data_IF_169592892175
#
_entry.id   IF_169592892175
#
_cell.length_a   1.000
_cell.length_b   1.000
_cell.length_c   1.000
_cell.angle_alpha   90.00
_cell.angle_beta   90.00
_cell.angle_gamma   90.00
#
_symmetry.space_group_name_H-M   'P 1'
#
loop_
_entity.id
_entity.type
_entity.pdbx_description
1 polymer ?
#
# COMPACT_ATOMS: atom_id res chain seq x y z
N UNK A 1 2.72 -5.29 -39.40
CA UNK A 1 3.02 -7.03 -38.46
C UNK A 1 4.14 -6.77 -38.89
N UNK A 2 4.87 -7.46 -38.19
CA UNK A 2 6.76 -7.89 -38.77
C UNK A 2 6.49 -9.28 -37.79
N UNK A 3 7.25 -10.06 -38.24
CA UNK A 3 7.36 -11.42 -38.29
C UNK A 3 8.92 -11.55 -37.91
N UNK A 4 9.17 -12.22 -37.06
CA UNK A 4 10.68 -12.27 -36.49
C UNK A 4 11.07 -13.29 -36.26
N UNK A 5 11.98 -14.35 -36.40
CA UNK A 5 12.89 -15.61 -36.27
C UNK A 5 13.24 -15.53 -35.03
N UNK A 6 13.16 -16.88 -34.30
CA UNK A 6 12.71 -16.79 -32.79
C UNK A 6 12.90 -18.49 -31.92
N UNK A 7 13.81 -18.75 -32.58
CA UNK A 7 13.88 -20.40 -31.66
C UNK A 7 13.82 -20.34 -30.14
N UNK A 8 14.43 -19.74 -29.39
CA UNK A 8 14.78 -20.19 -28.18
C UNK A 8 13.88 -19.35 -27.58
N UNK A 9 13.13 -18.33 -27.87
CA UNK A 9 11.89 -17.63 -27.08
C UNK A 9 10.62 -18.56 -27.22
N UNK A 10 10.48 -18.91 -28.45
CA UNK A 10 9.52 -19.58 -29.06
C UNK A 10 9.19 -20.77 -28.57
N UNK A 11 10.10 -21.59 -28.16
CA UNK A 11 10.09 -22.86 -27.19
C UNK A 11 9.41 -22.93 -25.92
N UNK A 12 8.64 -22.15 -25.61
CA UNK A 12 7.90 -21.75 -24.10
C UNK A 12 6.65 -20.69 -24.30
N UNK A 13 6.59 -20.04 -25.48
CA UNK A 13 5.90 -18.73 -26.22
C UNK A 13 4.70 -19.37 -26.76
N UNK A 14 3.68 -19.07 -26.23
CA UNK A 14 2.06 -19.05 -26.71
C UNK A 14 1.81 -17.89 -27.18
N UNK A 15 0.71 -18.06 -28.60
CA UNK A 15 -0.19 -16.94 -28.98
C UNK A 15 -0.94 -16.21 -27.62
N UNK A 16 -0.37 -14.60 -27.80
CA UNK A 16 -0.63 -14.09 -26.48
C UNK A 16 0.06 -13.74 -25.27
N UNK A 17 0.91 -14.64 -25.17
CA UNK A 17 2.71 -13.93 -24.57
C UNK A 17 3.14 -13.32 -24.85
N UNK A 18 4.05 -12.02 -24.08
CA UNK A 18 4.50 -11.14 -24.28
C UNK A 18 6.05 -11.38 -24.19
N UNK A 19 6.26 -11.08 -25.52
CA UNK A 19 7.74 -11.15 -26.12
C UNK A 19 9.13 -9.67 -25.93
N UNK A 20 9.66 -9.29 -25.42
CA UNK A 20 10.74 -8.58 -25.74
C UNK A 20 11.61 -8.39 -26.86
N UNK A 21 11.35 -7.29 -27.79
CA UNK A 21 11.80 -7.02 -28.89
C UNK A 21 13.21 -5.81 -28.92
N UNK A 22 14.25 -5.75 -28.96
CA UNK A 22 14.63 -4.94 -28.61
C UNK A 22 14.27 -3.85 -27.31
N UNK A 23 14.18 -4.53 -26.47
CA UNK A 23 13.35 -3.80 -25.26
C UNK A 23 11.55 -3.53 -25.30
N UNK A 24 11.07 -3.53 -26.49
CA UNK A 24 9.73 -3.28 -26.92
C UNK A 24 8.74 -4.80 -26.53
N UNK A 25 8.33 -4.87 -25.10
CA UNK A 25 7.07 -5.65 -25.21
C UNK A 25 6.18 -5.42 -26.56
N UNK A 26 6.21 -6.78 -27.20
CA UNK A 26 4.94 -7.20 -27.97
C UNK A 26 4.46 -8.33 -27.84
N UNK A 27 2.59 -8.54 -27.96
CA UNK A 27 2.27 -9.83 -28.33
C UNK A 27 2.72 -10.58 -29.08
N UNK A 28 3.29 -11.77 -28.93
CA UNK A 28 3.18 -12.52 -30.11
C UNK A 28 2.11 -13.17 -30.42
N UNK A 29 2.03 -13.23 -31.73
CA UNK A 29 0.95 -13.71 -32.72
C UNK A 29 1.13 -14.68 -33.43
N UNK A 30 0.47 -15.87 -34.12
CA UNK A 30 0.86 -16.92 -35.07
C UNK A 30 2.29 -17.15 -35.25
N UNK A 31 3.13 -17.95 -33.45
CA UNK A 31 3.64 -18.49 -32.92
C UNK A 31 3.99 -20.06 -33.83
N UNK A 32 5.42 -20.06 -33.95
CA UNK A 32 5.98 -21.27 -34.70
C UNK A 32 7.06 -21.81 -34.30
N UNK A 33 7.62 -22.94 -33.93
CA UNK A 33 8.41 -23.57 -33.60
C UNK A 33 10.04 -22.54 -33.29
N UNK A 34 10.05 -21.95 -34.84
CA UNK A 34 11.20 -20.96 -34.93
C UNK A 34 10.75 -19.15 -35.37
N UNK A 35 9.01 -19.14 -35.23
CA UNK A 35 9.36 -17.62 -35.49
C UNK A 35 7.89 -17.23 -34.41
N UNK A 36 7.87 -16.02 -34.59
CA UNK A 36 6.57 -15.41 -34.13
C UNK A 36 6.15 -13.80 -35.35
N UNK A 37 5.12 -13.80 -35.06
CA UNK A 37 4.40 -12.64 -35.77
C UNK A 37 3.97 -11.85 -34.46
N UNK A 38 3.97 -10.13 -34.77
CA UNK A 38 3.93 -9.33 -34.24
C UNK A 38 2.79 -8.29 -34.95
N UNK A 39 2.12 -7.78 -34.05
CA UNK A 39 1.37 -6.06 -34.48
C UNK A 39 2.10 -5.13 -33.55
N UNK A 40 2.60 -3.94 -34.53
CA UNK A 40 3.10 -3.03 -33.52
C UNK A 40 2.38 -1.75 -34.13
N UNK A 41 1.80 -0.92 -33.10
CA UNK A 41 1.47 0.42 -33.38
C UNK A 41 2.00 1.54 -33.47
N UNK A 42 1.59 2.43 -33.78
CA UNK A 42 1.75 3.69 -35.06
C UNK A 42 2.55 4.05 -33.76
N UNK A 43 2.44 4.17 -32.81
CA UNK A 43 2.91 4.92 -31.42
C UNK A 43 4.29 4.27 -31.24
N UNK A 44 4.16 2.98 -31.12
CA UNK A 44 5.18 2.03 -30.86
C UNK A 44 6.54 2.46 -32.08
N UNK A 45 5.98 2.05 -33.26
CA UNK A 45 6.71 2.37 -34.17
C UNK A 45 7.90 4.09 -34.40
N UNK A 46 6.85 4.91 -34.14
CA UNK A 46 7.47 6.09 -33.84
C UNK A 46 8.58 6.47 -32.29
N UNK A 47 8.39 5.67 -31.25
CA UNK A 47 8.87 5.86 -30.12
C UNK A 47 10.31 4.83 -29.96
N UNK A 48 10.34 4.03 -30.81
CA UNK A 48 11.28 2.82 -30.91
C UNK A 48 11.75 2.66 -32.27
N UNK A 49 13.10 2.11 -32.35
CA UNK A 49 13.46 1.54 -33.61
C UNK A 49 12.90 0.87 -34.26
N UNK A 50 11.81 0.04 -34.13
CA UNK A 50 10.92 -1.05 -34.83
C UNK A 50 10.52 -0.78 -35.62
N UNK A 51 10.16 0.65 -36.45
CA UNK A 51 10.19 1.39 -37.74
C UNK A 51 11.02 1.20 -38.54
N UNK A 52 12.73 0.94 -38.15
CA UNK A 52 13.78 1.21 -39.26
C UNK A 52 14.26 0.23 -39.31
N UNK A 53 13.92 -1.27 -38.52
CA UNK A 53 13.92 -2.67 -39.13
C UNK A 53 13.87 -2.96 -40.38
N UNK A 54 14.81 -3.79 -41.32
CA UNK A 54 14.92 -4.39 -42.73
C UNK A 54 14.70 -5.87 -42.48
N UNK A 55 14.32 -6.50 -43.73
CA UNK A 55 14.51 -7.79 -43.77
C UNK A 55 16.16 -8.39 -43.33
N UNK A 56 16.13 -9.07 -41.96
CA UNK A 56 17.13 -9.41 -41.76
C UNK A 56 18.19 -8.80 -40.55
N UNK A 57 17.65 -7.47 -40.42
CA UNK A 57 18.13 -7.00 -39.20
C UNK A 57 18.01 -7.55 -37.57
N UNK A 58 19.41 -7.71 -37.40
CA UNK A 58 19.46 -8.41 -35.69
C UNK A 58 18.28 -7.81 -34.70
N UNK A 59 18.01 -8.37 -34.15
CA UNK A 59 16.88 -8.61 -32.72
C UNK A 59 17.34 -8.86 -31.54
N UNK A 60 17.42 -8.23 -30.38
CA UNK A 60 17.63 -8.91 -28.76
C UNK A 60 16.05 -8.90 -28.54
N UNK A 61 16.30 -10.39 -28.06
CA UNK A 61 15.00 -11.41 -27.80
C UNK A 61 15.06 -11.64 -26.00
N UNK A 62 13.75 -11.76 -25.23
CA UNK A 62 13.41 -11.78 -24.30
C UNK A 62 12.48 -12.23 -24.08
N UNK A 63 11.61 -13.46 -23.44
CA UNK A 63 10.66 -14.06 -22.93
C UNK A 63 10.01 -13.24 -21.25
N UNK A 64 9.02 -12.92 -21.79
CA UNK A 64 8.11 -12.28 -20.52
C UNK A 64 8.35 -13.29 -19.14
N UNK A 65 9.14 -12.74 -17.90
CA UNK A 65 9.63 -13.55 -16.74
C UNK A 65 7.83 -14.06 -15.89
N UNK A 66 8.27 -15.32 -15.39
CA UNK A 66 7.42 -16.09 -14.34
C UNK A 66 7.56 -15.68 -13.12
N UNK A 67 6.66 -15.66 -11.93
CA UNK A 67 6.65 -15.65 -10.36
C UNK A 67 8.25 -16.30 -10.06
N UNK A 68 8.57 -17.34 -10.59
CA UNK A 68 9.28 -18.20 -10.25
C UNK A 68 11.08 -17.95 -11.12
N UNK A 69 10.88 -17.15 -11.69
CA UNK A 69 11.98 -17.16 -12.65
C UNK A 69 13.08 -15.59 -12.28
N UNK A 70 14.22 -16.08 -11.99
CA UNK A 70 15.25 -15.12 -11.53
C UNK A 70 15.68 -14.17 -12.34
N UNK A 71 15.54 -13.29 -11.55
CA UNK A 71 15.70 -11.32 -11.91
C UNK A 71 17.23 -11.56 -11.75
N UNK A 72 17.78 -11.52 -13.20
CA UNK A 72 19.27 -11.46 -12.99
C UNK A 72 19.80 -9.98 -13.23
N UNK A 73 18.77 -9.47 -14.12
CA UNK A 73 19.15 -7.46 -13.93
C UNK A 73 18.37 -7.06 -13.46
N UNK A 74 17.72 -5.77 -13.79
CA UNK A 74 16.68 -5.28 -13.23
C UNK A 74 15.04 -5.27 -13.83
N UNK A 75 14.11 -4.44 -13.45
CA UNK A 75 13.00 -4.13 -13.73
C UNK A 75 12.85 -3.81 -15.16
N UNK A 76 12.87 -4.48 -16.27
CA UNK A 76 12.59 -3.45 -17.65
C UNK A 76 10.98 -4.06 -18.28
N UNK A 77 9.95 -3.49 -18.40
CA UNK A 77 9.09 -3.50 -18.30
C UNK A 77 8.61 -3.94 -20.06
N UNK A 78 10.03 -3.61 -21.16
CA UNK A 78 9.38 -3.32 -22.36
C UNK A 78 8.58 -1.66 -22.81
N UNK A 79 8.74 -1.21 -22.25
CA UNK A 79 8.47 0.32 -22.21
C UNK A 79 9.09 0.99 -23.13
N UNK A 80 9.84 0.92 -23.99
CA UNK A 80 10.72 2.23 -24.74
C UNK A 80 10.38 3.63 -24.53
N UNK A 81 11.04 4.30 -23.76
CA UNK A 81 10.74 5.69 -23.34
C UNK A 81 11.41 7.02 -24.35
N UNK A 82 12.31 6.61 -24.98
CA UNK A 82 13.24 7.42 -26.14
C UNK A 82 14.05 6.07 -26.68
N UNK A 83 14.53 7.15 -27.77
CA UNK A 83 15.69 6.90 -28.78
C UNK A 83 16.93 6.98 -28.59
N UNK A 84 18.09 6.72 -28.34
CA UNK A 84 19.39 7.33 -27.83
C UNK A 84 20.04 7.10 -29.24
N UNK A 85 21.28 7.48 -29.33
CA UNK A 85 22.28 7.43 -30.77
C UNK A 85 23.58 6.33 -30.01
N UNK A 86 24.15 5.38 -30.39
CA UNK A 86 25.34 4.81 -30.03
C UNK A 86 26.30 5.63 -30.54
N UNK A 87 27.14 6.00 -29.79
CA UNK A 87 28.22 7.06 -30.40
C UNK A 87 29.65 6.37 -30.77
N UNK A 88 30.10 5.31 -29.72
CA UNK A 88 31.55 4.52 -30.16
C UNK A 88 31.39 3.12 -28.82
N UNK A 89 32.01 2.39 -29.24
CA UNK A 89 32.52 1.26 -28.15
C UNK A 89 34.40 1.48 -28.13
N UNK A 90 34.48 1.57 -27.45
CA UNK A 90 35.94 1.23 -26.59
C UNK A 90 36.64 0.04 -26.41
N UNK A 91 37.63 -0.45 -26.95
CA UNK A 91 38.02 -1.77 -26.13
C UNK A 91 39.11 -1.61 -25.32
N UNK A 92 38.80 -2.18 -24.57
CA UNK A 92 39.89 -2.43 -23.45
C UNK A 92 39.73 -3.35 -22.65
N UNK A 93 40.72 -4.28 -23.84
CA UNK A 93 41.22 -5.50 -23.43
C UNK A 93 39.66 -6.78 -23.89
N UNK A 94 39.28 -7.29 -22.94
CA UNK A 94 37.92 -8.74 -23.21
C UNK A 94 36.75 -7.50 -23.05
N UNK A 95 36.51 -5.87 -22.79
CA UNK A 95 35.48 -5.60 -22.33
C UNK A 95 35.43 -4.27 -23.49
N UNK A 96 34.29 -3.61 -23.57
CA UNK A 96 34.00 -2.77 -24.36
C UNK A 96 33.37 -1.74 -23.33
N UNK A 97 33.66 -0.66 -23.80
CA UNK A 97 33.60 0.81 -23.07
C UNK A 97 32.34 1.02 -24.22
N UNK A 98 30.99 1.36 -24.16
CA UNK A 98 29.91 2.03 -25.16
C UNK A 98 29.80 3.48 -24.57
N UNK A 99 29.53 4.39 -25.51
CA UNK A 99 28.74 5.26 -25.21
C UNK A 99 27.66 5.51 -26.14
N UNK A 100 26.71 6.04 -25.45
CA UNK A 100 25.48 6.51 -25.45
C UNK A 100 24.86 7.51 -25.41
N UNK A 101 24.45 8.47 -26.87
CA UNK A 101 23.86 9.87 -26.26
C UNK A 101 22.29 9.50 -26.05
N UNK A 102 21.58 9.95 -25.13
CA UNK A 102 20.05 10.22 -24.64
C UNK A 102 19.42 11.87 -25.13
N UNK A 103 18.49 11.52 -25.52
CA UNK A 103 17.77 12.86 -25.39
C UNK A 103 17.58 13.66 -24.29
N UNK A 104 17.22 14.93 -23.54
CA UNK A 104 17.00 15.77 -22.38
C UNK A 104 15.84 15.05 -21.36
N UNK A 105 14.99 14.94 -22.19
CA UNK A 105 13.73 13.97 -21.84
C UNK A 105 13.58 13.00 -20.60
N UNK A 106 15.15 12.24 -20.53
CA UNK A 106 15.14 11.09 -19.90
C UNK A 106 16.42 11.15 -18.89
N UNK A 107 16.75 12.33 -19.35
CA UNK A 107 18.11 12.96 -18.45
C UNK A 107 17.93 12.21 -16.35
N UNK A 108 16.78 12.93 -16.52
CA UNK A 108 16.55 13.20 -14.48
C UNK A 108 16.17 11.75 -14.51
N UNK A 109 16.02 10.25 -14.85
CA UNK A 109 15.98 9.57 -14.38
C UNK A 109 17.51 8.11 -15.02
N UNK A 110 18.21 8.96 -15.56
CA UNK A 110 19.40 8.55 -15.28
C UNK A 110 20.44 8.77 -14.34
N UNK A 111 21.03 7.82 -13.50
CA UNK A 111 21.92 8.01 -12.52
C UNK A 111 23.00 7.37 -12.75
N UNK A 112 24.45 7.85 -12.31
CA UNK A 112 25.63 7.35 -12.20
C UNK A 112 25.38 5.73 -11.30
N UNK A 113 25.92 4.78 -11.88
CA UNK A 113 25.64 3.65 -11.05
C UNK A 113 24.70 3.25 -10.98
N UNK A 114 23.83 3.22 -11.70
CA UNK A 114 21.57 3.26 -11.91
C UNK A 114 21.82 2.00 -12.56
N UNK A 115 20.54 1.40 -13.21
CA UNK A 115 20.14 0.65 -13.81
C UNK A 115 19.68 1.59 -15.08
N UNK A 116 19.97 0.83 -16.66
CA UNK A 116 18.94 1.22 -17.88
C UNK A 116 19.51 0.09 -18.54
N UNK A 117 18.33 -0.05 -19.39
CA UNK A 117 17.98 -0.94 -20.24
C UNK A 117 18.59 -0.14 -21.85
N UNK A 118 19.17 -0.69 -22.27
CA UNK A 118 19.43 -0.52 -23.80
C UNK A 118 19.40 -1.37 -24.63
N UNK A 119 18.79 -1.53 -25.49
CA UNK A 119 17.95 -2.46 -26.77
C UNK A 119 17.34 -3.93 -26.06
N UNK A 120 16.60 -3.60 -24.95
CA UNK A 120 16.33 -4.66 -24.04
C UNK A 120 17.14 -5.17 -22.70
N UNK A 121 18.54 -4.50 -23.16
CA UNK A 121 20.18 -5.47 -22.17
C UNK A 121 19.98 -4.28 -20.66
N UNK A 122 19.59 -4.95 -19.67
CA UNK A 122 19.87 -4.88 -18.21
C UNK A 122 21.27 -4.29 -18.43
N UNK A 123 21.23 -2.52 -18.06
CA UNK A 123 23.49 -2.49 -18.30
C UNK A 123 23.02 -1.71 -16.92
N UNK A 124 24.33 -1.46 -16.22
CA UNK A 124 24.70 -0.16 -15.44
C UNK A 124 25.79 0.85 -15.67
N UNK A 125 25.14 1.72 -15.42
CA UNK A 125 25.90 3.22 -15.67
C UNK A 125 26.95 3.28 -15.29
N UNK A 126 28.32 3.09 -15.89
CA UNK A 126 29.42 3.78 -15.61
C UNK A 126 30.00 4.73 -15.19
N UNK A 127 29.06 5.92 -16.44
CA UNK A 127 29.74 7.19 -16.50
C UNK A 127 28.38 7.89 -17.10
N UNK A 128 28.47 8.90 -16.44
CA UNK A 128 27.31 9.78 -16.97
C UNK A 128 27.59 11.39 -16.80
N UNK A 129 26.98 12.06 -18.37
CA UNK A 129 27.50 13.16 -18.58
C UNK A 129 26.08 13.94 -18.59
N UNK A 130 26.14 15.61 -19.40
CA UNK A 130 25.15 15.87 -20.25
C UNK A 130 24.25 15.36 -21.45
N UNK A 131 25.17 14.68 -22.13
CA UNK A 131 24.60 14.72 -23.16
C UNK A 131 24.70 12.82 -23.67
N UNK A 132 25.42 12.21 -23.10
CA UNK A 132 25.48 10.80 -22.95
C UNK A 132 25.75 10.25 -21.48
N UNK A 133 25.91 8.60 -21.82
CA UNK A 133 26.57 7.97 -20.71
C UNK A 133 27.01 6.57 -21.25
N UNK A 134 27.97 6.34 -20.45
CA UNK A 134 28.62 4.94 -20.83
C UNK A 134 28.25 3.43 -19.98
N UNK A 135 28.46 2.47 -20.47
CA UNK A 135 28.19 1.21 -19.90
C UNK A 135 29.45 0.47 -20.15
N UNK A 136 29.95 -0.80 -19.66
CA UNK A 136 30.61 -1.68 -19.92
C UNK A 136 30.05 -2.43 -20.61
N UNK A 137 30.44 -3.20 -21.32
CA UNK A 137 30.01 -4.62 -22.06
C UNK A 137 30.98 -5.50 -21.85
N UNK A 138 30.83 -6.73 -21.73
CA UNK A 138 31.66 -7.45 -21.54
C UNK A 138 31.30 -8.85 -22.29
N UNK A 139 32.65 -9.93 -22.68
CA UNK A 139 32.47 -11.23 -24.06
C UNK A 139 31.28 -11.32 -24.20
N UNK A 140 30.42 -11.53 -22.92
CA UNK A 140 29.30 -12.74 -23.58
C UNK A 140 27.78 -11.62 -23.80
N UNK A 141 27.99 -10.60 -23.30
CA UNK A 141 26.85 -9.72 -23.79
C UNK A 141 27.19 -9.53 -25.33
N UNK A 142 28.35 -9.04 -25.70
CA UNK A 142 28.82 -8.72 -26.40
C UNK A 142 28.43 -9.63 -28.24
N UNK A 143 28.32 -11.32 -27.16
CA UNK A 143 28.49 -12.39 -28.13
C UNK A 143 27.12 -12.08 -28.45
N UNK A 144 26.36 -12.57 -27.61
CA UNK A 144 24.82 -12.95 -27.59
C UNK A 144 23.44 -11.68 -27.90
N UNK A 145 24.46 -10.58 -28.22
CA UNK A 145 23.35 -9.42 -28.12
C UNK A 145 23.58 -8.67 -29.60
N UNK A 146 22.38 -7.75 -29.94
CA UNK A 146 23.21 -7.25 -31.46
C UNK A 146 24.06 -6.07 -31.25
N UNK A 147 24.53 -5.74 -30.28
CA UNK A 147 25.74 -4.64 -30.09
C UNK A 147 26.57 -4.84 -30.77
N UNK A 148 27.25 -5.59 -31.24
CA UNK A 148 28.52 -6.43 -32.09
C UNK A 148 27.83 -5.58 -33.48
N UNK A 149 27.23 -5.63 -33.56
CA UNK A 149 26.08 -5.05 -35.17
C UNK A 149 26.36 -3.24 -35.30
N UNK A 150 26.40 -2.51 -34.13
CA UNK A 150 25.96 -1.33 -34.00
C UNK A 150 27.42 -0.66 -34.23
N UNK A 151 26.66 0.39 -35.26
CA UNK A 151 27.51 1.81 -36.03
C UNK A 151 27.27 2.86 -34.97
N UNK A 152 28.75 3.76 -35.03
CA UNK A 152 28.59 5.26 -34.78
C UNK A 152 27.29 5.93 -35.59
N UNK A 153 26.53 6.70 -34.69
CA UNK A 153 25.06 6.92 -35.69
C UNK A 153 23.83 6.07 -35.14
N UNK A 154 23.70 4.78 -35.23
CA UNK A 154 22.52 3.85 -35.01
C UNK A 154 21.52 4.56 -33.89
N UNK A 155 20.48 4.18 -34.09
CA UNK A 155 19.96 4.55 -32.96
C UNK A 155 19.33 3.20 -32.18
N UNK A 156 19.02 3.58 -30.91
CA UNK A 156 18.79 2.50 -29.76
C UNK A 156 17.33 2.65 -28.89
N UNK A 157 16.95 1.91 -29.04
CA UNK A 157 16.02 2.26 -27.32
C UNK A 157 16.35 2.14 -26.60
N UNK A 158 16.18 2.86 -25.86
CA UNK A 158 16.03 2.92 -24.12
C UNK A 158 15.06 2.74 -23.86
N UNK A 159 15.02 2.11 -22.05
CA UNK A 159 14.12 2.39 -21.14
C UNK A 159 15.08 2.76 -19.38
N UNK A 160 14.73 3.76 -18.93
CA UNK A 160 14.81 3.96 -17.92
C UNK A 160 14.75 3.17 -16.87
N UNK A 161 14.81 2.99 -15.72
CA UNK A 161 14.33 2.44 -14.34
C UNK A 161 13.23 2.99 -14.06
N UNK A 162 11.98 2.01 -14.35
CA UNK A 162 10.35 1.95 -13.44
C UNK A 162 10.11 3.10 -12.21
N UNK A 163 11.58 2.58 -11.67
CA UNK A 163 11.54 3.19 -10.14
C UNK A 163 11.99 4.56 -9.73
N UNK A 164 13.00 4.84 -10.83
CA UNK A 164 12.80 6.65 -10.49
C UNK A 164 11.89 7.45 -11.41
N UNK A 165 11.13 6.60 -12.60
CA UNK A 165 9.37 7.37 -12.48
C UNK A 165 8.86 7.70 -11.61
N UNK A 166 8.12 6.23 -10.52
CA UNK A 166 7.92 5.88 -9.38
C UNK A 166 8.16 6.78 -8.01
N UNK A 167 9.41 7.45 -8.01
CA UNK A 167 9.67 8.22 -7.22
C UNK A 167 9.86 9.49 -7.52
N UNK A 168 10.15 9.72 -8.84
CA UNK A 168 9.45 11.44 -9.43
C UNK A 168 7.81 11.45 -9.15
N UNK A 169 6.82 10.86 -9.18
CA UNK A 169 5.91 10.89 -9.49
C UNK A 169 5.13 10.72 -8.42
N UNK A 170 6.01 10.56 -7.05
CA UNK A 170 5.99 10.70 -5.38
C UNK A 170 6.19 12.04 -5.30
N UNK A 171 7.46 12.34 -5.50
CA UNK A 171 7.79 13.74 -5.34
C UNK A 171 7.27 14.84 -6.05
N UNK A 172 7.18 14.58 -6.86
CA UNK A 172 6.42 15.63 -7.68
C UNK A 172 5.05 15.80 -7.88
N UNK A 173 4.23 14.87 -7.47
CA UNK A 173 2.56 14.35 -7.74
C UNK A 173 2.09 16.38 -6.49
N UNK A 174 1.77 17.44 -6.95
CA UNK A 174 1.02 17.92 -5.59
C UNK A 174 -0.16 17.23 -5.25
N UNK A 175 0.07 16.54 -3.68
CA UNK A 175 -1.09 16.22 -3.08
C UNK A 175 -2.41 16.24 -3.96
N UNK A 176 -2.68 14.82 -4.33
CA UNK A 176 -4.04 14.92 -5.43
C UNK A 176 -5.26 15.65 -3.92
N UNK A 177 -5.66 16.27 -3.97
CA UNK A 177 -6.91 16.89 -3.38
C UNK A 177 -8.12 15.88 -3.69
N UNK A 178 -7.83 14.30 -3.48
CA UNK A 178 -9.67 14.02 -3.08
C UNK A 178 -10.09 14.67 -2.27
N UNK A 179 -11.13 15.00 -3.56
CA UNK A 179 -12.26 15.73 -2.36
C UNK A 179 -13.30 14.78 -2.17
N UNK A 180 -12.27 14.62 -1.09
CA UNK A 180 -13.16 13.75 0.87
C UNK A 180 -12.94 15.11 1.53
N UNK A 181 -14.25 15.11 2.49
CA UNK A 181 -14.73 16.28 3.06
C UNK A 181 -13.85 16.87 3.85
N UNK A 182 -13.39 18.42 4.69
CA UNK A 182 -12.30 19.01 4.84
C UNK A 182 -11.02 18.11 5.71
N UNK A 183 -10.43 17.79 5.66
CA UNK A 183 -9.15 17.27 6.50
C UNK A 183 -9.14 18.40 7.44
N UNK A 184 -9.09 18.29 8.86
CA UNK A 184 -8.37 19.10 9.51
C UNK A 184 -7.00 19.25 9.29
N UNK A 185 -6.73 20.64 8.19
CA UNK A 185 -5.56 21.22 8.34
C UNK A 185 -4.06 21.04 9.51
N UNK A 186 -3.26 19.75 9.58
CA UNK A 186 -2.43 19.66 10.50
C UNK A 186 -1.17 19.71 9.27
N UNK A 187 -0.43 20.89 9.40
CA UNK A 187 0.95 21.12 8.95
C UNK A 187 1.48 20.12 8.81
N UNK A 188 2.47 19.81 7.77
CA UNK A 188 3.08 18.53 7.62
C UNK A 188 4.80 18.79 8.56
N UNK A 189 4.47 20.19 9.07
CA UNK A 189 5.79 20.86 9.59
C UNK A 189 6.00 20.21 11.33
N UNK A 190 5.39 19.21 11.72
CA UNK A 190 5.32 18.82 13.29
C UNK A 190 4.38 17.91 12.91
N UNK A 191 5.35 16.28 12.30
CA UNK A 191 5.59 15.21 12.67
C UNK A 191 5.83 15.05 14.63
N UNK A 192 5.21 15.38 15.27
CA UNK A 192 5.70 15.29 16.86
C UNK A 192 6.33 13.30 16.51
N UNK A 193 7.29 13.78 16.76
CA UNK A 193 8.19 12.48 17.15
C UNK A 193 7.71 11.61 17.58
N UNK A 194 7.93 10.07 17.29
CA UNK A 194 7.24 8.96 18.48
C UNK A 194 7.75 9.27 19.56
N UNK A 195 8.57 9.63 19.78
CA UNK A 195 9.13 10.28 21.59
C UNK A 195 8.25 11.38 22.17
N UNK A 196 7.57 11.71 21.40
CA UNK A 196 6.75 13.25 21.56
C UNK A 196 5.11 12.32 22.19
N UNK A 197 5.01 11.32 21.14
CA UNK A 197 4.07 10.56 21.50
C UNK A 197 3.97 9.89 22.70
N UNK A 198 5.14 8.89 22.81
CA UNK A 198 5.42 8.38 24.05
C UNK A 198 5.02 8.98 25.44
N UNK A 199 5.93 10.68 25.35
CA UNK A 199 6.11 11.56 26.25
C UNK A 199 4.35 11.83 26.38
N UNK A 200 3.23 12.07 25.95
CA UNK A 200 1.45 12.00 25.82
C UNK A 200 1.06 10.75 26.45
N UNK A 201 1.49 9.59 26.62
CA UNK A 201 1.01 8.42 27.21
C UNK A 201 1.62 8.56 28.55
N UNK A 202 2.84 8.46 28.84
CA UNK A 202 3.32 9.07 30.18
C UNK A 202 3.03 10.08 30.53
N UNK A 203 2.44 11.30 30.43
CA UNK A 203 1.34 12.09 30.76
C UNK A 203 -0.04 11.83 31.21
N UNK A 204 -0.06 11.33 30.58
CA UNK A 204 -2.12 10.51 30.76
C UNK A 204 -1.41 9.60 31.81
N UNK A 205 -0.87 8.81 31.84
CA UNK A 205 -0.47 7.68 32.62
C UNK A 205 0.08 8.87 34.71
N UNK A 206 0.92 9.68 34.59
CA UNK A 206 1.19 10.77 35.60
C UNK A 206 -0.20 11.15 36.09
N UNK A 207 -1.20 11.73 35.00
CA UNK A 207 -2.27 12.62 35.36
C UNK A 207 -3.84 11.39 35.62
N UNK A 208 -3.52 10.22 35.37
CA UNK A 208 -4.39 9.18 36.10
C UNK A 208 -3.68 8.50 37.55
N UNK A 209 -2.41 8.65 37.93
CA UNK A 209 -2.20 8.77 38.91
C UNK A 209 -2.59 9.60 39.75
N UNK A 210 -2.49 11.05 39.46
CA UNK A 210 -3.01 12.18 40.15
C UNK A 210 -4.49 11.85 40.93
N UNK A 211 -5.12 11.72 39.63
CA UNK A 211 -6.59 11.52 40.03
C UNK A 211 -6.95 10.59 40.53
N UNK A 212 -6.46 9.19 40.32
CA UNK A 212 -6.63 8.26 41.61
C UNK A 212 -5.99 8.24 42.40
N UNK A 213 -5.11 8.92 42.91
CA UNK A 213 -4.70 9.38 44.60
C UNK A 213 -5.62 10.38 45.28
N UNK A 214 -6.45 10.93 44.61
CA UNK A 214 -7.53 11.51 45.26
C UNK A 214 -8.67 10.66 45.61
N UNK A 215 -8.72 10.29 44.83
CA UNK A 215 -9.86 9.31 45.43
C UNK A 215 -9.41 7.79 46.53
N UNK A 216 -8.24 7.64 47.01
CA UNK A 216 -7.17 7.11 47.52
C UNK A 216 -7.23 5.29 47.23
N UNK A 217 -7.76 5.69 45.51
CA UNK A 217 -7.59 4.49 44.92
C UNK A 217 -6.26 4.11 43.76
N UNK A 218 -5.59 2.74 43.64
CA UNK A 218 -4.20 2.74 42.63
C UNK A 218 -5.21 2.21 41.34
N UNK A 219 -4.64 3.47 40.35
CA UNK A 219 -5.06 3.38 38.95
C UNK A 219 -5.12 2.07 38.30
N UNK A 220 -3.89 1.83 38.16
CA UNK A 220 -3.07 0.38 37.80
C UNK A 220 -3.58 -0.76 38.46
N UNK A 221 -4.17 -0.78 40.02
CA UNK A 221 -5.15 -2.13 40.44
C UNK A 221 -6.22 -1.65 40.32
N UNK A 222 -7.45 -0.74 40.07
CA UNK A 222 -8.36 -0.48 39.35
C UNK A 222 -8.48 -0.70 38.08
N UNK A 223 -7.64 -0.89 37.73
CA UNK A 223 -7.36 -1.45 35.75
C UNK A 223 -6.82 -2.63 35.48
N UNK A 224 -6.18 -3.54 36.45
CA UNK A 224 -6.28 -5.00 36.47
C UNK A 224 -7.29 -5.52 37.09
N UNK A 225 -7.93 -4.94 37.87
CA UNK A 225 -9.28 -5.41 37.80
C UNK A 225 -10.68 -5.61 37.33
N UNK A 226 -10.42 -4.39 36.35
CA UNK A 226 -11.88 -4.31 35.38
C UNK A 226 -11.20 -4.28 33.75
N UNK A 227 -10.34 -4.47 33.71
CA UNK A 227 -9.26 -4.62 32.32
C UNK A 227 -9.95 -6.01 31.60
N UNK A 228 -9.95 -7.11 32.47
CA UNK A 228 -10.03 -7.78 31.36
C UNK A 228 -11.94 -7.93 31.20
N UNK A 229 -12.94 -7.37 31.86
CA UNK A 229 -14.61 -7.50 31.76
C UNK A 229 -14.16 -6.24 30.26
N UNK A 230 -13.46 -5.34 30.62
CA UNK A 230 -13.38 -4.03 29.71
C UNK A 230 -13.09 -4.61 27.99
N UNK A 231 -11.69 -5.62 28.03
CA UNK A 231 -10.86 -5.90 27.01
C UNK A 231 -11.67 -6.96 26.33
N UNK A 232 -13.08 -8.09 27.51
CA UNK A 232 -13.40 -8.71 27.07
C UNK A 232 -14.98 -8.41 26.21
N UNK A 233 -15.40 -7.38 26.44
CA UNK A 233 -16.80 -6.57 26.26
C UNK A 233 -16.26 -5.71 24.76
N UNK A 234 -15.07 -5.59 24.37
CA UNK A 234 -15.00 -4.74 23.14
C UNK A 234 -13.95 -5.74 22.39
N UNK A 235 -13.88 -6.98 22.67
CA UNK A 235 -13.39 -7.81 21.91
C UNK A 235 -14.68 -8.79 21.09
N UNK A 236 -15.96 -9.08 22.45
CA UNK A 236 -17.07 -9.17 21.24
C UNK A 236 -17.65 -8.91 20.51
N UNK A 237 -17.79 -7.18 21.04
CA UNK A 237 -18.18 -6.07 20.30
C UNK A 237 -17.76 -5.70 18.45
N UNK A 238 -16.12 -6.54 18.63
CA UNK A 238 -14.88 -6.00 17.72
C UNK A 238 -15.79 -6.94 16.27
N UNK A 239 -16.10 -8.39 16.46
CA UNK A 239 -16.57 -8.77 15.12
C UNK A 239 -17.98 -8.07 14.12
N UNK A 240 -18.64 -7.56 15.19
CA UNK A 240 -19.79 -7.00 14.65
C UNK A 240 -19.49 -5.38 14.11
N UNK A 241 -18.85 -4.64 14.97
CA UNK A 241 -17.70 -3.43 14.17
C UNK A 241 -17.47 -3.95 13.23
N UNK A 242 -18.25 -3.55 11.52
CA UNK A 242 -17.28 -3.35 10.46
C UNK A 242 -15.93 -2.65 10.49
N UNK A 243 -16.49 -1.43 10.80
CA UNK A 243 -15.32 -0.06 10.93
C UNK A 243 -14.26 -0.70 11.54
N UNK A 244 -14.39 -1.58 12.93
CA UNK A 244 -13.48 -1.79 13.61
C UNK A 244 -12.39 -2.85 12.67
N UNK A 245 -12.56 -3.76 12.04
CA UNK A 245 -12.01 -4.90 11.31
C UNK A 245 -10.80 -4.29 10.21
N UNK A 246 -10.90 -2.85 9.88
CA UNK A 246 -10.17 -2.43 8.45
C UNK A 246 -8.65 -1.67 9.33
N UNK A 247 -8.86 -1.59 11.05
CA UNK A 247 -8.07 -0.71 12.18
C UNK A 247 -7.00 -1.72 12.45
N UNK A 248 -5.44 -2.28 11.78
CA UNK A 248 -4.72 -2.68 12.09
C UNK A 248 -3.86 -2.08 13.28
N UNK A 249 -4.04 -0.44 13.18
CA UNK A 249 -3.36 0.49 13.78
C UNK A 249 -3.66 0.00 15.55
N UNK A 250 -4.88 -0.14 15.79
CA UNK A 250 -5.26 -0.51 16.79
C UNK A 250 -4.41 -1.60 17.74
N UNK A 251 -3.60 -2.49 17.13
CA UNK A 251 -2.37 -3.42 17.61
C UNK A 251 -1.21 -3.09 16.92
N UNK A 252 -0.84 -1.53 16.88
CA UNK A 252 0.91 -1.09 16.27
C UNK A 252 1.50 -1.44 17.27
N UNK A 253 3.01 -1.55 16.67
CA UNK A 253 4.05 -1.44 17.90
C UNK A 253 4.05 0.07 18.05
N UNK A 254 3.50 0.76 17.03
CA UNK A 254 4.06 2.13 17.10
C UNK A 254 2.84 2.96 17.84
N UNK A 255 3.48 3.91 18.99
CA UNK A 255 2.49 4.67 19.49
C UNK A 255 1.83 5.57 18.95
N UNK A 256 2.33 6.50 17.44
CA UNK A 256 1.77 7.37 17.27
C UNK A 256 0.72 6.74 16.35
N UNK A 257 1.31 5.42 15.52
CA UNK A 257 0.15 4.72 14.84
C UNK A 257 -1.26 4.22 15.68
N UNK A 258 -0.82 3.81 16.79
CA UNK A 258 -1.76 3.66 18.09
C UNK A 258 -2.74 4.99 18.31
N UNK A 259 -2.38 5.85 18.67
CA UNK A 259 -3.15 7.12 19.17
C UNK A 259 -4.09 7.45 18.59
N UNK A 260 -3.29 7.18 16.92
CA UNK A 260 -3.85 7.87 15.79
C UNK A 260 -5.42 6.83 15.53
N UNK A 261 -5.13 5.84 15.45
CA UNK A 261 -6.21 4.50 15.40
C UNK A 261 -7.37 5.09 16.29
N UNK A 262 -7.60 5.23 17.94
CA UNK A 262 -7.50 5.42 19.01
C UNK A 262 -8.66 6.81 18.74
N UNK A 263 -7.54 8.00 17.74
CA UNK A 263 -8.69 8.96 17.48
C UNK A 263 -9.98 8.36 16.32
N UNK A 264 -9.60 8.13 15.24
CA UNK A 264 -10.12 7.76 14.70
C UNK A 264 -11.04 6.87 14.57
N UNK A 265 -11.03 5.80 16.12
CA UNK A 265 -12.56 5.32 16.20
C UNK A 265 -13.37 6.50 16.83
N UNK A 266 -12.94 7.20 17.62
CA UNK A 266 -13.73 8.61 18.48
C UNK A 266 -14.17 9.36 17.20
N UNK A 267 -13.61 9.55 15.86
CA UNK A 267 -14.01 10.30 14.94
C UNK A 267 -15.33 9.83 14.30
N UNK A 268 -15.04 8.34 13.87
CA UNK A 268 -16.60 8.05 13.53
C UNK A 268 -17.52 7.97 14.19
N UNK A 269 -17.13 7.45 15.60
CA UNK A 269 -18.67 7.34 16.84
C UNK A 269 -18.87 8.80 16.50
N UNK A 270 -18.32 10.13 16.55
CA UNK A 270 -18.66 11.16 16.42
C UNK A 270 -19.56 11.36 14.88
N UNK A 271 -18.97 11.16 13.79
CA UNK A 271 -19.70 11.25 12.46
C UNK A 271 -20.52 10.25 12.29
N UNK A 272 -21.15 9.01 12.98
CA UNK A 272 -22.27 7.93 12.93
C UNK A 272 -23.33 8.80 13.93
N UNK A 273 -22.90 9.67 14.69
CA UNK A 273 -23.78 10.37 15.35
C UNK A 273 -24.11 11.94 15.11
N UNK A 274 -23.53 12.32 13.82
CA UNK A 274 -23.99 13.20 13.08
C UNK A 274 -25.63 13.08 12.50
N UNK A 275 -26.46 13.86 12.31
CA UNK A 275 -27.69 13.80 11.76
C UNK A 275 -27.26 13.35 9.79
N UNK A 276 -28.00 12.45 9.58
CA UNK A 276 -27.74 11.96 8.59
C UNK A 276 -28.72 12.85 7.82
N UNK A 277 -28.44 13.66 6.84
CA UNK A 277 -28.84 14.52 5.51
C UNK A 277 -29.71 13.88 4.31
N UNK A 278 -30.15 12.13 4.95
CA UNK A 278 -31.09 11.61 3.95
C UNK A 278 -32.16 11.45 4.83
N UNK A 279 -32.26 11.87 6.30
CA UNK A 279 -33.33 11.61 6.97
C UNK A 279 -34.78 12.29 6.05
N UNK A 280 -34.69 13.46 5.84
CA UNK A 280 -34.98 14.84 5.42
C UNK A 280 -36.36 14.14 4.33
N UNK A 281 -36.12 13.04 3.85
CA UNK A 281 -37.28 12.80 2.65
C UNK A 281 -38.10 11.32 2.64
N UNK A 282 -38.67 10.83 4.04
CA UNK A 282 -39.50 9.78 4.46
C UNK A 282 -40.35 10.00 5.43
N UNK A 283 -41.65 10.69 4.72
CA UNK A 283 -42.89 11.13 5.36
C UNK A 283 -43.76 9.95 5.61
N UNK A 284 -43.39 9.41 7.11
CA UNK A 284 -44.27 8.70 7.66
C UNK A 284 -45.57 8.41 7.40
N UNK A 285 -45.59 7.33 6.48
CA UNK A 285 -47.70 7.08 6.06
C UNK A 285 -48.24 6.64 7.33
N UNK A 286 -49.48 7.51 7.45
CA UNK A 286 -50.06 8.08 8.72
C UNK A 286 -50.57 6.04 8.70
N UNK A 287 -49.96 6.13 10.32
CA UNK A 287 -50.72 5.10 10.49
C UNK A 287 -51.35 5.77 12.11
N UNK A 288 -52.69 6.31 11.94
CA UNK A 288 -53.03 6.31 12.96
C UNK A 288 -52.96 5.99 14.62
N UNK A 289 -52.59 6.77 15.57
CA UNK A 289 -52.74 6.64 16.87
C UNK A 289 -52.36 8.39 17.08
N UNK A 290 -53.56 8.99 17.14
CA UNK A 290 -53.42 10.34 17.78
C UNK A 290 -53.49 10.83 19.34
N UNK A 291 -52.45 10.52 19.38
CA UNK A 291 -51.76 10.86 21.64
C UNK A 291 -52.03 12.52 20.95
N UNK A 292 -52.77 12.91 21.82
CA UNK A 292 -52.83 14.61 21.38
C UNK A 292 -51.65 15.06 21.94
N UNK A 293 -49.99 15.40 21.36
CA UNK A 293 -49.10 15.99 21.74
C UNK A 293 -48.78 16.49 20.26
N UNK A 294 -48.90 18.01 20.19
CA UNK A 294 -48.57 18.34 18.83
C UNK A 294 -46.85 18.03 18.13
N UNK A 295 -46.69 17.59 17.07
CA UNK A 295 -46.00 17.29 16.72
C UNK A 295 -44.45 18.23 16.90
N UNK A 296 -44.94 19.27 17.13
CA UNK A 296 -43.20 19.95 17.53
C UNK A 296 -42.57 19.65 18.90
N UNK A 297 -43.57 19.19 19.95
CA UNK A 297 -43.21 19.11 21.12
C UNK A 297 -42.21 17.21 21.41
N UNK A 298 -42.71 16.86 20.80
CA UNK A 298 -42.24 15.54 20.56
C UNK A 298 -40.90 15.11 19.67
N UNK A 299 -40.63 16.31 18.61
CA UNK A 299 -39.65 16.41 17.95
C UNK A 299 -38.61 16.84 18.75
N UNK A 300 -38.95 18.10 19.42
CA UNK A 300 -37.80 18.74 20.65
C UNK A 300 -37.40 17.51 21.37
N UNK A 301 -38.69 16.84 22.00
CA UNK A 301 -38.34 15.96 23.39
C UNK A 301 -36.94 14.78 22.60
N UNK A 302 -37.09 14.09 21.61
CA UNK A 302 -36.18 13.49 20.62
C UNK A 302 -34.81 13.89 20.52
N UNK A 303 -34.69 15.71 20.23
CA UNK A 303 -33.73 16.30 19.97
C UNK A 303 -33.37 16.39 21.47
N UNK A 304 -33.63 16.56 22.22
CA UNK A 304 -33.25 16.69 24.04
C UNK A 304 -32.52 15.45 24.03
N UNK A 305 -33.30 14.34 23.95
CA UNK A 305 -32.99 12.98 24.07
C UNK A 305 -31.69 12.73 23.58
N UNK A 306 -31.65 12.62 22.54
CA UNK A 306 -30.40 12.61 21.13
C UNK A 306 -29.34 13.44 21.56
N UNK A 307 -29.48 15.01 21.80
CA UNK A 307 -28.15 15.72 22.76
C UNK A 307 -27.70 14.77 23.90
N UNK A 308 -28.58 14.60 25.17
CA UNK A 308 -28.38 14.01 25.83
C UNK A 308 -27.91 12.53 26.15
N UNK A 309 -28.18 11.65 25.31
CA UNK A 309 -27.75 10.25 24.58
C UNK A 309 -26.07 10.99 23.98
N UNK A 310 -25.78 11.56 23.02
CA UNK A 310 -24.61 12.06 22.54
C UNK A 310 -23.51 12.91 23.53
N UNK A 311 -23.99 13.52 24.37
CA UNK A 311 -23.19 13.65 25.90
C UNK A 311 -22.35 12.84 26.23
N UNK A 312 -23.75 11.85 26.99
CA UNK A 312 -23.29 11.05 28.06
C UNK A 312 -21.97 9.55 27.07
N UNK A 313 -22.52 9.65 25.74
CA UNK A 313 -21.30 8.84 25.28
C UNK A 313 -20.07 9.55 24.89
N UNK A 314 -19.98 11.00 24.19
CA UNK A 314 -18.57 11.50 24.32
C UNK A 314 -18.04 11.37 25.43
N UNK A 315 -18.63 11.99 26.50
CA UNK A 315 -17.82 11.46 28.19
C UNK A 315 -17.35 10.14 28.28
N UNK A 316 -17.98 9.36 28.20
CA UNK A 316 -17.81 7.62 28.05
C UNK A 316 -16.62 7.78 26.66
N UNK A 317 -16.63 8.34 25.52
CA UNK A 317 -15.25 7.80 24.85
C UNK A 317 -14.17 8.51 25.64
N UNK A 318 -14.24 9.85 26.06
CA UNK A 318 -13.33 10.61 26.54
C UNK A 318 -12.61 10.11 28.03
N UNK A 319 -13.37 9.30 28.62
CA UNK A 319 -13.16 8.40 29.87
C UNK A 319 -12.46 7.22 29.04
N UNK A 320 -12.63 6.65 28.07
CA UNK A 320 -12.08 5.71 28.04
C UNK A 320 -10.72 5.91 27.03
N UNK A 321 -9.89 7.09 26.52
CA UNK A 321 -9.01 7.87 26.09
C UNK A 321 -8.34 7.98 27.13
N UNK A 322 -8.36 8.80 28.44
CA UNK A 322 -7.85 9.06 29.68
C UNK A 322 -7.31 7.90 30.32
N UNK A 323 -8.32 6.97 30.55
CA UNK A 323 -8.13 6.01 31.41
C UNK A 323 -8.09 4.58 31.10
N UNK A 324 -8.47 3.99 29.79
CA UNK A 324 -8.27 2.79 29.41
C UNK A 324 -7.38 2.62 28.20
N UNK A 325 -7.11 3.62 27.45
CA UNK A 325 -6.49 3.48 25.98
C UNK A 325 -4.66 3.58 26.50
N UNK A 326 -4.21 4.07 27.61
CA UNK A 326 -2.59 4.10 27.71
C UNK A 326 -2.23 2.78 27.90
N UNK A 327 -2.96 2.16 29.05
CA UNK A 327 -2.15 0.86 29.49
C UNK A 327 -3.04 -0.16 28.67
N UNK A 328 -4.19 -0.34 27.85
CA UNK A 328 -4.26 -0.91 26.77
C UNK A 328 -3.26 -1.38 25.65
N UNK A 329 -2.60 0.09 25.98
CA UNK A 329 -1.51 0.02 24.52
C UNK A 329 -0.36 -0.99 25.53
N UNK A 330 0.38 -0.65 26.41
CA UNK A 330 0.66 -1.83 26.89
C UNK A 330 0.43 -3.11 26.84
N UNK A 331 -0.38 -3.46 27.10
CA UNK A 331 -1.21 -5.21 27.01
C UNK A 331 -1.10 -5.87 25.40
N UNK A 332 -1.77 -4.75 24.84
CA UNK A 332 -1.55 -4.85 23.36
C UNK A 332 -0.45 -4.78 22.72
N UNK A 333 0.64 -4.21 23.21
CA UNK A 333 1.95 -4.46 22.52
C UNK A 333 2.39 -5.73 22.84
N UNK A 334 2.35 -6.42 23.95
CA UNK A 334 2.77 -7.80 24.02
C UNK A 334 1.74 -8.53 23.76
N UNK A 335 0.41 -8.75 23.79
CA UNK A 335 -0.33 -9.62 23.61
C UNK A 335 -0.75 -9.75 21.83
N UNK A 336 -0.41 -8.49 21.04
CA UNK A 336 -0.63 -8.12 19.64
C UNK A 336 0.81 -8.90 19.25
N UNK A 337 1.67 -9.29 19.40
CA UNK A 337 2.73 -9.94 18.89
C UNK A 337 2.50 -11.18 18.00
N UNK A 338 1.82 -11.79 18.11
CA UNK A 338 1.33 -12.80 17.46
C UNK A 338 0.58 -12.38 15.88
N UNK A 339 -0.78 -11.28 16.37
CA UNK A 339 -1.32 -10.77 15.28
C UNK A 339 -0.28 -9.67 14.36
N UNK A 340 0.73 -9.14 14.88
CA UNK A 340 1.59 -8.43 14.23
C UNK A 340 2.47 -9.43 12.98
N UNK A 341 2.72 -10.29 13.57
CA UNK A 341 3.50 -11.63 12.77
C UNK A 341 2.82 -11.97 11.60
N UNK A 342 1.41 -12.16 11.61
CA UNK A 342 0.70 -12.88 11.23
C UNK A 342 0.02 -11.75 10.16
N UNK A 343 0.63 -10.42 10.19
CA UNK A 343 0.23 -9.32 9.75
C UNK A 343 1.16 -9.38 8.33
N UNK A 344 2.70 -9.51 9.07
CA UNK A 344 3.36 -8.98 8.19
C UNK A 344 3.88 -10.14 6.81
N UNK A 345 3.10 -11.36 6.76
CA UNK A 345 3.14 -12.06 5.48
C UNK A 345 2.14 -11.77 4.50
N UNK A 346 1.40 -10.87 4.67
CA UNK A 346 -0.05 -10.54 3.54
C UNK A 346 0.54 -9.58 2.72
N UNK A 347 1.53 -9.52 2.14
CA UNK A 347 1.27 -8.69 0.87
C UNK A 347 -0.20 -8.52 0.14
N UNK A 348 -0.31 -7.03 0.33
CA UNK A 348 -1.90 -6.30 -0.50
C UNK A 348 -1.57 -6.56 -2.46
N UNK A 349 -2.38 -8.06 -2.63
CA UNK A 349 -2.42 -7.92 -4.12
C UNK A 349 -3.73 -7.22 -4.25
N UNK A 350 -3.59 -6.44 -5.34
CA UNK A 350 -4.57 -5.76 -5.75
C UNK A 350 -5.20 -6.34 -7.28
N UNK A 351 -6.51 -6.85 -7.13
CA UNK A 351 -7.02 -7.25 -8.36
C UNK A 351 -7.59 -6.05 -9.20
N UNK A 352 -7.57 -5.52 -10.29
CA UNK A 352 -8.29 -5.12 -11.16
C UNK A 352 -9.33 -5.70 -11.67
N UNK A 353 -10.85 -4.99 -11.58
CA UNK A 353 -11.54 -5.24 -11.97
C UNK A 353 -12.14 -4.87 -13.60
N UNK A 354 -12.03 -5.58 -14.68
CA UNK A 354 -12.24 -4.70 -15.95
C UNK A 354 -13.31 -4.40 -16.54
N UNK A 355 -14.59 -4.23 -15.88
CA UNK A 355 -15.57 -4.48 -16.31
C UNK A 355 -15.88 -2.52 -16.55
N UNK A 356 -16.01 -1.78 -15.11
CA UNK A 356 -16.18 -0.35 -14.66
C UNK A 356 -15.17 0.75 -14.56
N UNK A 357 -13.84 0.67 -14.99
CA UNK A 357 -13.07 1.55 -15.14
C UNK A 357 -12.63 2.40 -13.76
N UNK A 358 -13.13 1.87 -12.89
CA UNK A 358 -12.63 2.65 -11.74
C UNK A 358 -11.96 1.87 -10.81
N UNK A 359 -10.74 2.38 -10.39
CA UNK A 359 -9.99 2.23 -8.98
C UNK A 359 -10.44 2.12 -8.05
N UNK A 360 -10.87 1.01 -7.61
CA UNK A 360 -11.38 0.53 -6.24
C UNK A 360 -10.29 0.20 -5.54
N UNK A 361 -9.63 1.45 -4.51
CA UNK A 361 -8.51 1.06 -3.65
C UNK A 361 -9.75 -0.07 -2.32
N UNK A 362 -9.92 -1.22 -2.44
CA UNK A 362 -10.85 -1.97 -1.99
C UNK A 362 -9.78 -2.91 -1.05
N UNK A 363 -9.66 -2.41 0.69
CA UNK A 363 -9.44 -2.90 1.69
C UNK A 363 -9.24 -4.43 1.62
N UNK A 364 -8.55 -5.58 1.82
CA UNK A 364 -8.84 -6.65 2.30
C UNK A 364 -10.54 -7.15 2.94
N UNK A 365 -11.34 -7.36 1.36
CA UNK A 365 -12.73 -8.04 1.26
C UNK A 365 -13.53 -7.50 2.52
N UNK A 366 -14.47 -6.70 1.60
CA UNK A 366 -15.45 -6.69 2.54
C UNK A 366 -16.59 -7.71 1.98
N UNK A 367 -16.41 -8.90 2.14
CA UNK A 367 -16.79 -9.99 1.44
C UNK A 367 -16.45 -11.53 2.35
N UNK A 368 -15.37 -10.97 3.91
CA UNK A 368 -15.93 -12.18 4.70
C UNK A 368 -17.24 -12.21 5.63
N UNK A 369 -17.73 -12.87 5.05
CA UNK A 369 -19.44 -13.75 6.15
C UNK A 369 -18.55 -13.27 7.37
N UNK A 370 -19.40 -13.08 7.99
CA UNK A 370 -19.37 -13.60 9.82
C UNK A 370 -19.14 -14.75 10.44
N UNK A 371 -17.95 -14.92 10.85
CA UNK A 371 -17.77 -16.03 11.07
C UNK A 371 -19.06 -16.84 12.21
N UNK A 372 -19.93 -17.68 11.12
CA UNK A 372 -20.64 -18.02 11.49
C UNK A 372 -20.68 -19.43 12.79
N UNK A 373 -19.20 -20.00 12.90
CA UNK A 373 -18.38 -20.19 14.07
C UNK A 373 -17.42 -20.17 14.56
N UNK A 374 -17.61 -20.45 16.27
CA UNK A 374 -16.52 -19.89 17.05
C UNK A 374 -15.02 -20.42 16.20
N UNK A 375 -15.16 -21.51 15.78
CA UNK A 375 -13.47 -21.71 15.13
C UNK A 375 -12.79 -20.96 14.59
N UNK A 376 -13.76 -19.90 13.08
CA UNK A 376 -13.18 -19.43 12.39
C UNK A 376 -12.40 -17.71 12.66
N UNK A 377 -12.63 -17.75 13.90
CA UNK A 377 -11.40 -16.87 15.29
C UNK A 377 -10.11 -16.76 15.02
N UNK A 378 -9.77 -16.61 13.85
CA UNK A 378 -7.93 -16.58 13.92
C UNK A 378 -7.14 -15.03 14.02
N UNK A 379 -5.71 -15.02 14.31
CA UNK A 379 -5.28 -13.62 14.28
C UNK A 379 -4.95 -12.76 12.86
N UNK A 380 -5.35 -13.86 11.75
CA UNK A 380 -5.33 -13.43 10.27
C UNK A 380 -6.78 -13.11 9.80
N UNK A 381 -7.78 -13.17 11.07
CA UNK A 381 -9.03 -12.77 10.45
C UNK A 381 -9.72 -11.88 11.07
N UNK A 382 -9.29 -11.38 12.45
CA UNK A 382 -10.42 -11.05 13.44
C UNK A 382 -8.75 -10.25 14.35
N UNK A 383 -7.75 -10.05 13.77
CA UNK A 383 -6.48 -9.46 14.77
C UNK A 383 -6.98 -8.96 15.86
N UNK A 384 -7.74 -8.13 15.52
CA UNK A 384 -8.10 -6.92 16.95
C UNK A 384 -8.95 -8.18 17.57
N UNK A 385 -10.14 -8.39 17.48
CA UNK A 385 -10.86 -9.18 18.79
C UNK A 385 -10.40 -10.47 18.95
N UNK A 386 -9.24 -10.95 18.53
CA UNK A 386 -8.11 -12.49 19.10
C UNK A 386 -7.36 -11.80 20.14
N UNK A 387 -6.74 -10.20 19.68
CA UNK A 387 -5.69 -9.76 21.15
C UNK A 387 -6.22 -9.17 22.07
N UNK A 388 -7.70 -8.78 21.74
CA UNK A 388 -8.47 -8.00 22.79
C UNK A 388 -9.16 -9.45 24.00
N UNK A 389 -8.88 -10.42 23.50
CA UNK A 389 -9.25 -12.24 24.07
C UNK A 389 -8.43 -12.16 24.76
N UNK A 390 -6.92 -12.42 24.05
CA UNK A 390 -5.98 -12.56 24.92
C UNK A 390 -5.10 -11.42 25.82
N UNK A 391 -5.47 -10.31 25.56
CA UNK A 391 -5.52 -9.08 26.50
C UNK A 391 -5.98 -9.56 27.81
N UNK A 392 -7.42 -9.77 27.41
CA UNK A 392 -8.43 -10.21 28.57
C UNK A 392 -7.99 -11.12 29.61
N UNK A 393 -7.25 -11.96 28.91
CA UNK A 393 -6.75 -13.36 29.74
C UNK A 393 -5.42 -12.66 30.47
N UNK A 394 -4.56 -12.15 29.45
CA UNK A 394 -3.28 -11.35 30.44
C UNK A 394 -3.26 -11.09 31.59
N UNK A 395 -4.37 -10.11 31.53
CA UNK A 395 -4.75 -9.07 32.29
C UNK A 395 -5.79 -9.70 34.02
N UNK A 396 -6.60 -10.55 33.72
CA UNK A 396 -7.42 -11.84 34.64
C UNK A 396 -5.81 -12.63 34.93
N UNK A 397 -4.67 -13.28 34.65
CA UNK A 397 -3.81 -13.66 35.26
C UNK A 397 -2.64 -12.76 36.28
N UNK A 398 -2.81 -11.44 35.64
CA UNK A 398 -1.89 -10.87 36.20
C UNK A 398 -3.08 -9.75 37.72
N UNK A 399 -4.18 -10.01 37.61
CA UNK A 399 -5.01 -9.65 38.55
C UNK A 399 -5.11 -10.53 39.80
N UNK A 400 -5.00 -11.62 39.09
CA UNK A 400 -5.18 -12.62 40.18
C UNK A 400 -4.04 -13.09 41.40
N UNK A 401 -2.94 -13.10 40.21
CA UNK A 401 -1.38 -13.23 40.59
C UNK A 401 -1.24 -11.92 42.04
N UNK A 402 -1.33 -10.77 41.42
CA UNK A 402 -1.64 -9.69 42.15
C UNK A 402 -2.19 -10.01 43.64
N UNK A 403 -3.03 -9.98 43.58
CA UNK A 403 -4.66 -10.23 44.74
C UNK A 403 -4.02 -11.51 45.63
N UNK A 404 -3.21 -12.62 45.09
CA UNK A 404 -2.38 -13.23 46.10
C UNK A 404 -1.09 -13.10 46.53
N UNK A 405 -0.27 -11.80 46.52
CA UNK A 405 0.92 -11.73 46.86
C UNK A 405 0.79 -10.85 47.76
N UNK A 406 -0.37 -9.80 47.87
CA UNK A 406 -0.66 -8.71 48.93
C UNK A 406 -1.09 -7.11 48.22
#
# INVERSE_FOLDING_TARGET
>A
RIVIEARTVTESARDGDSIAVNGVCLTALAVQPDSFAADVSKETLFRSTLGSLRTGSPVNLEASVTPVTRLGGHIVQGHVDARGKFLSAESHGESWTFRIAYPKEIAQYLVFKGSVAVEGISLTIAELTDDYFEIAVIPKTWEVTNFSHLKPGDEVNLEVDVIAKYVERILTTPELKSESPPPLMIRNDQRLPAVCFLGIILALIGVNWFLFGLFHRKYFLWYLNNGPIISLAAGFLAPTWTSMKARVGLISSNPAAYIAACMQVLGIFFSSLAPSKSSQKVQPKNIGIDIGLDGGVVKVFDDILYLLIVLVMAILALAWVVFVAPLAYFVMLVAGVPARQALRGKVVTTYIDEEEGQVTITKPQAGAKLPTRISDLSFARDPFAVTQAVSSLVLWVAGTLYSRIG
#
